data_IF_207644975385
#
_entry.id   IF_207644975385
#
_cell.length_a   1.000
_cell.length_b   1.000
_cell.length_c   1.000
_cell.angle_alpha   90.00
_cell.angle_beta   90.00
_cell.angle_gamma   90.00
#
_symmetry.space_group_name_H-M   'P 1'
#
loop_
_entity.id
_entity.type
_entity.pdbx_description
1 polymer ?
#
# COMPACT_ATOMS: atom_id res chain seq x y z
N UNK A 1 12.81 -23.28 13.60
CA UNK A 1 12.68 -22.37 13.91
C UNK A 1 13.25 -21.59 12.82
N UNK A 2 14.69 -21.96 12.09
CA UNK A 2 15.03 -20.75 11.57
C UNK A 2 14.54 -20.72 10.20
N UNK A 3 14.22 -21.74 9.37
CA UNK A 3 13.82 -21.37 7.92
C UNK A 3 11.90 -20.38 8.45
N UNK A 4 11.31 -21.07 9.52
CA UNK A 4 10.05 -20.39 9.51
C UNK A 4 10.09 -18.69 9.78
N UNK A 5 11.55 -18.77 10.22
CA UNK A 5 11.57 -16.73 10.39
C UNK A 5 12.09 -16.47 8.93
N UNK A 6 12.13 -17.19 8.06
CA UNK A 6 12.92 -16.93 7.01
C UNK A 6 11.59 -16.80 5.66
N UNK A 7 10.73 -17.59 5.89
CA UNK A 7 9.65 -18.03 5.11
C UNK A 7 8.56 -16.68 5.52
N UNK A 8 8.42 -16.41 7.17
CA UNK A 8 8.21 -15.24 7.11
C UNK A 8 8.42 -13.97 6.93
N UNK A 9 9.42 -13.55 6.39
CA UNK A 9 10.26 -12.69 6.10
C UNK A 9 10.05 -12.30 4.45
N UNK A 10 10.11 -13.78 3.81
CA UNK A 10 9.93 -13.95 2.22
C UNK A 10 8.28 -13.66 2.03
N UNK A 11 7.69 -13.82 2.73
CA UNK A 11 5.80 -13.63 2.83
C UNK A 11 5.56 -12.19 3.27
N UNK A 12 6.42 -11.85 4.02
CA UNK A 12 6.46 -9.80 4.15
C UNK A 12 6.99 -8.95 3.20
N UNK A 13 7.96 -9.56 2.71
CA UNK A 13 8.54 -8.55 1.52
C UNK A 13 7.46 -9.15 0.07
N UNK A 14 6.71 -10.25 -0.40
CA UNK A 14 6.55 -11.02 -1.01
C UNK A 14 5.11 -9.69 -1.67
N UNK A 15 4.24 -9.54 0.01
CA UNK A 15 3.20 -9.34 0.36
C UNK A 15 3.40 -7.49 0.00
N UNK A 16 4.28 -7.07 0.47
CA UNK A 16 4.94 -5.46 0.31
C UNK A 16 4.95 -5.12 -1.07
N UNK A 17 5.77 -6.25 -1.78
CA UNK A 17 6.00 -6.01 -2.99
C UNK A 17 4.49 -5.95 -3.97
N UNK A 18 3.81 -7.31 -3.96
CA UNK A 18 2.66 -7.42 -4.57
C UNK A 18 1.46 -5.88 -4.36
N UNK A 19 1.27 -5.84 -3.36
CA UNK A 19 0.59 -4.44 -2.95
C UNK A 19 0.90 -3.20 -3.87
N UNK A 20 2.10 -2.93 -3.82
CA UNK A 20 2.28 -1.37 -4.39
C UNK A 20 2.33 -1.99 -5.85
N UNK A 21 3.18 -3.36 -6.30
CA UNK A 21 2.68 -3.13 -8.13
C UNK A 21 1.52 -3.22 -8.24
N UNK A 22 0.56 -3.76 -7.34
CA UNK A 22 -1.12 -3.39 -7.92
C UNK A 22 -1.74 -2.35 -7.80
N UNK A 23 -1.47 -1.33 -6.85
CA UNK A 23 -1.59 0.00 -7.00
C UNK A 23 -1.16 0.51 -7.86
N UNK A 24 0.58 0.73 -8.45
CA UNK A 24 0.35 1.07 -9.74
C UNK A 24 -0.05 0.43 -11.49
N UNK A 25 -0.58 -0.60 -11.03
CA UNK A 25 -1.55 -1.36 -12.20
C UNK A 25 -2.19 -1.11 -12.36
N UNK A 26 -3.42 -0.72 -11.38
CA UNK A 26 -4.25 -0.12 -11.18
C UNK A 26 -4.20 1.71 -11.26
N UNK A 27 -3.63 1.92 -10.79
CA UNK A 27 -3.50 3.90 -11.82
C UNK A 27 -3.66 3.40 -13.15
N UNK A 28 -2.67 2.47 -13.98
CA UNK A 28 -2.15 2.53 -15.23
C UNK A 28 -3.24 1.61 -16.27
N UNK A 29 -4.29 0.81 -15.56
CA UNK A 29 -5.02 0.09 -16.33
C UNK A 29 -6.61 1.03 -16.15
N UNK A 30 -6.94 1.79 -15.23
CA UNK A 30 -8.09 2.25 -14.58
C UNK A 30 -8.20 3.89 -14.63
N UNK A 31 -7.13 4.81 -15.52
CA UNK A 31 -7.10 5.99 -15.02
C UNK A 31 -7.76 6.54 -14.24
N UNK A 32 -7.20 6.43 -12.76
CA UNK A 32 -7.34 6.38 -11.50
C UNK A 32 -6.26 6.80 -10.19
N UNK A 33 -6.41 7.91 -9.60
CA UNK A 33 -5.36 8.44 -8.51
C UNK A 33 -5.47 7.17 -7.56
N UNK A 34 -3.97 6.87 -7.12
CA UNK A 34 -4.07 5.99 -6.29
C UNK A 34 -2.76 7.02 -5.42
N UNK A 35 -3.08 6.67 -3.98
CA UNK A 35 -2.44 6.98 -3.13
C UNK A 35 -2.35 5.79 -1.67
N UNK A 36 -1.64 4.92 -1.39
CA UNK A 36 -0.98 4.27 -0.78
C UNK A 36 0.22 4.47 0.21
N UNK A 37 -0.58 4.37 1.82
CA UNK A 37 0.59 4.54 2.51
C UNK A 37 0.47 3.50 3.70
N UNK A 38 1.92 3.23 3.70
CA UNK A 38 1.72 1.64 4.75
C UNK A 38 2.79 1.93 5.92
N UNK A 39 2.19 1.97 7.32
CA UNK A 39 3.18 2.04 8.30
C UNK A 39 2.94 0.65 8.94
N UNK A 40 4.56 -0.05 8.82
CA UNK A 40 4.72 -0.94 9.87
C UNK A 40 4.87 -1.08 11.08
N UNK A 41 4.01 -1.63 12.21
CA UNK A 41 3.54 -1.58 13.26
C UNK A 41 4.64 -2.16 13.98
N UNK A 42 5.79 -2.43 14.09
CA UNK A 42 7.12 -3.23 14.74
C UNK A 42 7.80 -2.09 14.43
N UNK A 43 8.03 -0.96 13.67
CA UNK A 43 8.83 0.17 13.83
C UNK A 43 8.86 1.43 13.35
N UNK A 44 7.66 1.28 13.18
CA UNK A 44 7.14 2.87 12.69
C UNK A 44 7.40 3.34 10.94
N UNK A 45 8.48 2.04 10.34
CA UNK A 45 8.47 3.09 8.95
C UNK A 45 7.17 2.87 7.90
N UNK A 46 6.97 4.26 7.14
CA UNK A 46 6.64 4.36 6.31
C UNK A 46 6.88 4.34 5.42
N UNK A 47 6.11 3.59 4.26
CA UNK A 47 6.41 3.23 3.00
C UNK A 47 4.94 4.29 2.33
N UNK A 48 5.35 4.96 1.27
CA UNK A 48 4.24 5.93 0.59
C UNK A 48 4.36 5.44 -0.95
N UNK A 49 3.66 5.03 -1.61
CA UNK A 49 2.86 5.30 -2.97
C UNK A 49 2.26 6.72 -3.57
N UNK A 50 2.60 7.33 -4.46
CA UNK A 50 1.31 8.23 -4.95
C UNK A 50 1.45 8.01 -6.33
N UNK A 51 0.46 8.55 -6.92
CA UNK A 51 0.40 8.41 -8.63
C UNK A 51 0.25 9.46 -8.97
N UNK A 52 -0.24 10.61 -8.09
CA UNK A 52 0.08 12.10 -8.61
C UNK A 52 0.19 12.63 -7.63
N UNK A 53 1.65 13.39 -7.40
CA UNK A 53 2.16 14.31 -6.43
C UNK A 53 1.71 15.14 -5.78
N UNK A 54 0.54 16.11 -6.85
CA UNK A 54 -0.59 17.01 -6.29
C UNK A 54 -1.83 16.37 -5.85
N UNK A 55 -2.31 15.25 -6.15
CA UNK A 55 -3.36 15.14 -5.44
C UNK A 55 -3.63 13.99 -3.98
N UNK A 56 -4.28 14.16 -3.06
CA UNK A 56 -4.50 13.77 -1.92
C UNK A 56 -5.79 13.97 -1.83
N UNK A 57 -6.35 12.22 -0.87
CA UNK A 57 -7.93 12.35 -0.72
C UNK A 57 -7.85 13.02 0.51
N UNK A 58 -9.00 13.59 0.55
CA UNK A 58 -9.50 14.56 1.58
C UNK A 58 -9.84 13.62 2.53
N UNK A 59 -9.73 13.46 3.91
CA UNK A 59 -10.45 13.51 5.30
C UNK A 59 -11.77 12.62 4.44
N UNK A 60 -12.65 13.58 3.97
CA UNK A 60 -14.12 12.98 3.43
C UNK A 60 -14.13 12.36 2.81
N UNK A 61 -13.00 11.98 1.91
CA UNK A 61 -13.56 11.09 0.93
C UNK A 61 -12.69 9.94 1.07
N UNK A 62 -12.04 9.64 2.29
CA UNK A 62 -11.97 8.65 3.41
C UNK A 62 -13.19 7.80 3.37
N UNK A 63 -13.70 9.12 4.45
CA UNK A 63 -14.61 8.58 5.42
C UNK A 63 -15.97 8.01 3.97
N UNK A 64 -15.83 8.46 3.12
CA UNK A 64 -17.28 7.84 2.14
C UNK A 64 -17.19 6.94 1.69
N UNK A 65 -15.52 6.18 1.50
CA UNK A 65 -15.27 4.83 0.92
C UNK A 65 -15.37 3.65 1.87
N UNK A 66 -15.43 4.10 3.36
CA UNK A 66 -15.46 2.60 4.29
C UNK A 66 -17.03 2.79 4.40
N UNK A 67 -17.74 3.19 4.27
CA UNK A 67 -19.27 2.84 4.45
C UNK A 67 -20.13 1.79 3.28
N UNK A 68 -19.67 1.75 2.31
CA UNK A 68 -19.79 0.52 0.74
C UNK A 68 -19.43 -0.39 0.98
#
# INVERSE_FOLDING_TARGET
MSNQKKAKRQQYNRRGDTLFRKAFEFCQECDADVSLTVRLRNNGQIFMFNSDDRWHPSPQDLFTTLYH
#
